data_IF_398314764421
#
_entry.id   IF_398314764421
#
_cell.length_a   1.000
_cell.length_b   1.000
_cell.length_c   1.000
_cell.angle_alpha   90.00
_cell.angle_beta   90.00
_cell.angle_gamma   90.00
#
_symmetry.space_group_name_H-M   'P 1'
#
loop_
_entity.id
_entity.type
_entity.pdbx_description
1 polymer ?
#
# COMPACT_ATOMS: atom_id res chain seq x y z
N UNK A 1 -7.73 -8.61 -5.92
CA UNK A 1 -8.41 -8.88 -4.45
C UNK A 1 -9.80 -9.72 -4.99
N UNK A 2 -10.11 -9.95 -6.71
CA UNK A 2 -10.90 -10.82 -6.68
C UNK A 2 -10.69 -12.01 -6.97
N UNK A 3 -9.19 -12.56 -7.02
CA UNK A 3 -9.65 -13.95 -7.26
C UNK A 3 -9.68 -15.45 -5.83
N UNK A 4 -9.05 -14.34 -4.80
CA UNK A 4 -9.32 -15.12 -3.33
C UNK A 4 -10.58 -15.10 -2.86
N UNK A 5 -11.15 -13.76 -3.30
CA UNK A 5 -12.53 -13.57 -2.81
C UNK A 5 -13.87 -14.21 -3.27
N UNK A 6 -13.39 -14.49 -4.96
CA UNK A 6 -14.51 -15.16 -5.84
C UNK A 6 -13.88 -16.78 -5.34
N UNK A 7 -12.79 -17.07 -4.95
CA UNK A 7 -12.02 -18.55 -4.82
C UNK A 7 -12.94 -18.91 -3.54
N UNK A 8 -12.76 -18.34 -2.50
CA UNK A 8 -13.21 -18.80 -1.01
C UNK A 8 -14.82 -19.05 -1.44
N UNK A 9 -15.69 -18.01 -1.75
CA UNK A 9 -17.27 -18.21 -2.41
C UNK A 9 -17.67 -19.80 -3.10
N UNK A 10 -16.44 -19.82 -4.19
CA UNK A 10 -16.70 -20.89 -4.86
C UNK A 10 -16.62 -22.35 -3.90
N UNK A 11 -15.46 -22.12 -3.02
CA UNK A 11 -15.11 -23.42 -1.96
C UNK A 11 -16.18 -23.68 -0.77
N UNK A 12 -16.76 -22.79 -0.57
CA UNK A 12 -17.74 -22.49 0.30
C UNK A 12 -18.97 -23.24 -0.59
N UNK A 13 -19.45 -22.90 -1.54
CA UNK A 13 -20.82 -23.41 -2.69
C UNK A 13 -20.00 -25.03 -2.82
N UNK A 14 -19.10 -25.47 -2.83
CA UNK A 14 -18.66 -26.77 -3.00
C UNK A 14 -18.87 -27.73 -1.76
N UNK A 15 -18.01 -26.98 -0.43
CA UNK A 15 -18.11 -27.52 0.77
C UNK A 15 -19.44 -27.84 1.07
N UNK A 16 -20.80 -26.86 1.19
CA UNK A 16 -21.96 -26.71 1.23
C UNK A 16 -22.38 -28.03 0.70
N UNK A 17 -22.36 -28.18 -0.43
CA UNK A 17 -22.88 -29.65 -1.62
C UNK A 17 -22.25 -30.85 -1.16
N UNK A 18 -20.76 -31.00 -0.60
CA UNK A 18 -20.63 -31.72 -0.57
C UNK A 18 -20.63 -32.14 0.99
N UNK A 19 -20.63 -31.54 2.25
CA UNK A 19 -20.66 -31.89 3.48
C UNK A 19 -21.33 -33.31 4.11
N UNK A 20 -22.22 -33.68 3.67
CA UNK A 20 -22.47 -35.12 3.89
C UNK A 20 -21.79 -36.00 3.43
N UNK A 21 -20.86 -36.15 2.32
CA UNK A 21 -20.37 -36.67 1.62
C UNK A 21 -19.07 -37.55 1.93
N UNK A 22 -18.50 -38.99 1.50
CA UNK A 22 -17.64 -39.44 2.23
C UNK A 22 -15.92 -38.53 1.73
N UNK A 23 -15.55 -38.81 2.72
CA UNK A 23 -13.75 -38.37 2.55
C UNK A 23 -13.17 -38.14 1.55
N UNK A 24 -12.71 -39.25 0.62
CA UNK A 24 -12.55 -39.33 -0.83
C UNK A 24 -13.73 -38.59 -2.04
N UNK A 25 -15.10 -38.11 -1.78
CA UNK A 25 -15.33 -37.53 -2.60
C UNK A 25 -15.36 -35.48 -2.32
N UNK A 26 -15.26 -35.43 -1.29
CA UNK A 26 -14.77 -34.31 -0.55
C UNK A 26 -13.33 -33.97 -1.29
N UNK A 27 -12.15 -35.00 -0.79
CA UNK A 27 -10.61 -34.46 -2.01
C UNK A 27 -10.80 -34.47 -3.70
N UNK A 28 -11.51 -35.23 -3.80
CA UNK A 28 -11.54 -34.77 -5.28
C UNK A 28 -12.73 -33.60 -6.02
N UNK A 29 -13.93 -33.06 -5.39
CA UNK A 29 -14.50 -32.16 -5.85
C UNK A 29 -13.46 -30.97 -5.25
N UNK A 30 -12.77 -30.89 -3.79
CA UNK A 30 -11.21 -29.87 -3.46
C UNK A 30 -10.26 -29.60 -4.83
N UNK A 31 -9.72 -30.49 -5.17
CA UNK A 31 -8.82 -30.56 -6.48
C UNK A 31 -9.28 -30.09 -7.59
N UNK A 32 -10.82 -30.68 -8.08
CA UNK A 32 -11.41 -29.73 -9.20
C UNK A 32 -11.55 -28.50 -9.29
N UNK A 33 -12.31 -27.99 -7.64
CA UNK A 33 -12.79 -26.42 -7.42
C UNK A 33 -11.61 -25.57 -6.95
N UNK A 34 -10.41 -25.83 -6.65
CA UNK A 34 -8.98 -25.27 -6.48
C UNK A 34 -8.49 -25.07 -7.56
N UNK A 35 -7.89 -26.32 -7.87
CA UNK A 35 -7.21 -26.66 -9.08
C UNK A 35 -7.77 -26.07 -10.32
N UNK A 36 -8.98 -26.25 -10.75
CA UNK A 36 -9.92 -26.05 -11.90
C UNK A 36 -9.72 -24.38 -11.53
N UNK A 37 -10.01 -23.56 -10.77
CA UNK A 37 -10.03 -22.05 -10.47
C UNK A 37 -8.48 -21.51 -10.76
N UNK A 38 -7.30 -22.19 -10.23
CA UNK A 38 -5.90 -21.64 -10.18
C UNK A 38 -5.78 -22.24 -12.00
N UNK A 39 -6.01 -23.18 -13.16
CA UNK A 39 -6.21 -23.31 -14.22
C UNK A 39 -6.76 -22.00 -14.81
N UNK A 40 -8.01 -22.10 -14.69
CA UNK A 40 -8.85 -20.89 -15.54
C UNK A 40 -8.72 -19.37 -15.65
N UNK A 41 -8.15 -18.86 -14.16
CA UNK A 41 -7.54 -17.88 -13.12
C UNK A 41 -6.18 -17.71 -14.55
N UNK A 42 -5.56 -18.00 -14.30
CA UNK A 42 -3.98 -18.44 -14.87
C UNK A 42 -3.78 -18.06 -16.30
N UNK A 43 -5.34 -19.26 -16.95
CA UNK A 43 -5.37 -18.88 -18.64
C UNK A 43 -5.91 -17.53 -18.94
N UNK A 44 -7.37 -17.43 -18.29
CA UNK A 44 -7.66 -15.89 -18.75
C UNK A 44 -7.06 -14.68 -18.20
N UNK A 45 -5.58 -14.50 -17.13
CA UNK A 45 -4.70 -13.75 -16.82
C UNK A 45 -3.81 -13.14 -17.88
N UNK A 46 -3.52 -14.93 -18.72
CA UNK A 46 -1.97 -15.04 -19.80
C UNK A 46 -3.22 -14.67 -20.85
N UNK A 47 -3.97 -14.59 -21.73
CA UNK A 47 -5.17 -14.10 -22.52
C UNK A 47 -5.16 -13.17 -22.65
N UNK A 48 -6.08 -12.45 -21.83
CA UNK A 48 -6.89 -11.23 -21.55
C UNK A 48 -5.72 -10.07 -21.00
N UNK A 49 -4.83 -10.25 -20.31
CA UNK A 49 -4.18 -9.26 -19.82
C UNK A 49 -2.88 -9.37 -20.05
N UNK A 50 -2.39 -10.60 -20.86
CA UNK A 50 -0.85 -11.35 -21.25
C UNK A 50 0.27 -10.84 -19.95
N UNK A 51 -0.73 -10.95 -18.73
CA UNK A 51 0.47 -10.98 -17.45
C UNK A 51 0.28 -12.53 -16.69
N UNK A 52 1.34 -13.09 -16.41
CA UNK A 52 1.42 -14.35 -15.86
C UNK A 52 1.39 -14.20 -14.65
N UNK A 53 0.51 -14.51 -13.85
CA UNK A 53 0.07 -14.46 -11.86
C UNK A 53 1.10 -15.00 -11.30
N UNK A 54 1.83 -16.65 -12.00
CA UNK A 54 2.24 -17.54 -11.43
C UNK A 54 3.04 -18.33 -12.04
N UNK A 55 4.20 -19.09 -12.11
CA UNK A 55 5.22 -19.87 -12.79
C UNK A 55 5.24 -20.97 -12.23
N UNK A 56 4.69 -22.25 -12.24
CA UNK A 56 5.32 -23.47 -11.98
C UNK A 56 6.22 -24.22 -13.23
N UNK A 57 6.56 -23.79 -14.29
CA UNK A 57 7.61 -24.81 -15.29
C UNK A 57 9.15 -25.19 -14.75
N UNK A 58 9.23 -24.88 -13.63
CA UNK A 58 10.11 -25.62 -13.06
C UNK A 58 9.89 -26.60 -12.24
N UNK A 59 8.35 -27.19 -11.97
CA UNK A 59 7.88 -27.99 -10.86
C UNK A 59 7.86 -29.37 -11.96
N UNK A 60 8.08 -30.69 -11.16
CA UNK A 60 7.05 -31.80 -11.84
C UNK A 60 5.61 -31.82 -11.86
N UNK A 61 4.90 -32.39 -13.16
CA UNK A 61 3.93 -32.68 -13.27
C UNK A 61 3.20 -31.12 -12.89
N UNK A 62 3.57 -30.36 -14.19
CA UNK A 62 3.14 -29.09 -14.55
C UNK A 62 2.45 -29.21 -15.67
N UNK A 63 1.09 -28.50 -15.56
CA UNK A 63 0.92 -28.34 -16.98
C UNK A 63 0.71 -26.27 -17.39
N UNK A 64 1.87 -26.84 -18.48
CA UNK A 64 1.50 -25.51 -19.28
C UNK A 64 2.51 -24.14 -18.29
N UNK A 65 2.79 -24.77 -17.11
CA UNK A 65 3.49 -23.85 -16.33
C UNK A 65 2.21 -23.10 -15.40
N UNK A 66 0.92 -23.32 -15.72
CA UNK A 66 -0.07 -22.72 -14.52
C UNK A 66 -0.54 -23.82 -13.57
N UNK A 67 -0.54 -24.83 -13.54
CA UNK A 67 -1.04 -25.88 -12.57
C UNK A 67 0.52 -27.00 -12.10
N UNK A 68 0.77 -27.05 -10.94
CA UNK A 68 1.02 -28.31 -10.90
C UNK A 68 1.02 -29.52 -9.58
N UNK A 69 1.28 -31.10 -9.72
CA UNK A 69 0.55 -31.49 -8.81
C UNK A 69 0.83 -31.13 -7.10
N UNK A 70 2.05 -30.87 -6.90
CA UNK A 70 2.32 -30.52 -5.55
C UNK A 70 1.53 -29.42 -5.01
N UNK A 71 1.18 -28.01 -5.72
CA UNK A 71 0.13 -26.92 -5.27
C UNK A 71 -0.83 -27.03 -5.37
N UNK A 72 -1.47 -28.23 -6.21
CA UNK A 72 -2.93 -28.28 -6.07
C UNK A 72 -2.58 -29.54 -4.50
N UNK A 73 -2.44 -30.01 -4.21
CA UNK A 73 -1.95 -30.69 -2.87
C UNK A 73 -2.10 -29.71 -1.74
N UNK A 74 -1.06 -29.15 -2.08
CA UNK A 74 -1.56 -27.54 -1.13
C UNK A 74 -2.68 -27.17 -0.71
N UNK A 75 -3.49 -27.02 -2.12
CA UNK A 75 -4.28 -26.49 -2.03
C UNK A 75 -6.08 -27.05 -1.39
N UNK A 76 -5.66 -28.02 -1.62
CA UNK A 76 -7.04 -29.67 -1.35
C UNK A 76 -6.34 -29.58 0.44
N UNK A 77 -5.33 -29.50 0.80
CA UNK A 77 -5.03 -29.44 2.50
C UNK A 77 -5.63 -28.01 2.83
N UNK A 78 -5.39 -27.17 2.27
CA UNK A 78 -5.81 -25.90 2.43
C UNK A 78 -7.26 -25.24 2.56
N UNK A 79 -8.84 -26.35 1.76
CA UNK A 79 -9.77 -26.14 1.36
C UNK A 79 -10.35 -27.04 3.12
N UNK A 80 -9.75 -28.31 3.03
CA UNK A 80 -9.76 -28.94 4.49
C UNK A 80 -10.01 -28.40 5.61
N UNK A 81 -8.53 -27.14 5.62
CA UNK A 81 -8.38 -26.40 6.84
C UNK A 81 -9.23 -25.79 6.94
N UNK A 82 -10.01 -24.43 5.86
CA UNK A 82 -10.78 -23.72 5.90
C UNK A 82 -12.37 -24.80 6.06
N UNK A 83 -12.75 -25.78 5.65
CA UNK A 83 -13.66 -26.44 5.94
C UNK A 83 -13.81 -26.27 7.37
N UNK A 84 -12.68 -27.09 8.15
CA UNK A 84 -12.98 -27.60 9.69
C UNK A 84 -12.34 -26.48 10.22
N UNK A 85 -11.58 -25.26 10.27
CA UNK A 85 -11.43 -24.01 11.44
C UNK A 85 -11.89 -23.34 10.79
N UNK A 86 -11.96 -22.99 9.14
CA UNK A 86 -12.65 -21.08 9.02
C UNK A 86 -14.24 -21.46 9.09
N UNK A 87 -14.36 -22.19 8.69
CA UNK A 87 -16.36 -22.71 8.11
C UNK A 87 -17.35 -22.52 9.26
N UNK A 88 -17.40 -23.22 10.54
CA UNK A 88 -17.68 -23.13 11.60
C UNK A 88 -18.11 -22.03 12.06
N UNK A 89 -16.71 -21.20 12.89
CA UNK A 89 -16.90 -20.10 13.24
C UNK A 89 -17.61 -19.22 11.98
N UNK A 90 -17.24 -19.59 10.67
CA UNK A 90 -17.53 -18.16 9.97
C UNK A 90 -19.64 -18.58 9.52
N UNK A 91 -19.82 -19.69 9.64
CA UNK A 91 -21.21 -19.96 10.30
C UNK A 91 -22.09 -19.22 11.44
N UNK A 92 -21.45 -19.44 12.59
CA UNK A 92 -21.69 -19.06 13.55
C UNK A 92 -22.11 -17.67 13.64
N UNK A 93 -20.74 -16.89 13.28
CA UNK A 93 -20.91 -15.37 13.19
C UNK A 93 -21.93 -15.10 12.43
N UNK A 94 -21.96 -15.28 11.01
CA UNK A 94 -23.18 -14.98 9.63
C UNK A 94 -24.72 -15.63 10.68
N UNK A 95 -24.94 -16.92 11.66
CA UNK A 95 -26.49 -17.01 12.03
C UNK A 95 -26.75 -15.85 13.31
N UNK A 96 -25.43 -15.19 13.68
CA UNK A 96 -26.10 -14.34 14.83
C UNK A 96 -26.58 -13.20 14.36
N UNK A 97 -26.17 -12.58 12.66
CA UNK A 97 -27.18 -11.62 11.79
C UNK A 97 -28.82 -11.60 11.45
N UNK A 98 -29.07 -10.92 11.56
CA UNK A 98 -30.54 -11.09 10.69
C UNK A 98 -30.32 -11.23 8.94
N UNK A 99 -30.88 -12.02 8.38
CA UNK A 99 -31.24 -11.83 7.05
C UNK A 99 -30.83 -11.24 5.99
N UNK A 100 -31.88 -9.43 6.20
CA UNK A 100 -31.54 -8.59 5.68
C UNK A 100 -30.19 -7.82 5.91
N UNK A 101 -29.27 -7.77 7.00
CA UNK A 101 -28.02 -7.25 7.26
C UNK A 101 -27.05 -8.36 6.56
N UNK A 102 -27.11 -9.39 6.22
CA UNK A 102 -26.50 -10.89 5.71
C UNK A 102 -26.25 -10.03 4.06
N UNK A 103 -27.55 -9.50 3.66
CA UNK A 103 -27.73 -9.42 2.13
C UNK A 103 -27.17 -8.08 2.17
N UNK A 104 -27.32 -6.92 2.49
CA UNK A 104 -26.69 -5.81 2.89
C UNK A 104 -25.20 -5.69 2.77
N UNK A 105 -24.56 -6.16 3.87
CA UNK A 105 -22.88 -6.92 3.33
C UNK A 105 -22.70 -7.45 2.63
N UNK A 106 -23.30 -8.83 2.35
CA UNK A 106 -22.79 -8.86 0.84
C UNK A 106 -22.91 -8.40 -0.15
N UNK A 107 -24.27 -7.45 -0.19
CA UNK A 107 -23.99 -6.67 -1.47
C UNK A 107 -22.83 -5.44 -1.57
N UNK A 108 -22.86 -4.82 -0.31
CA UNK A 108 -21.37 -4.20 -0.22
C UNK A 108 -19.82 -4.75 -0.70
N UNK A 109 -19.84 -6.06 -0.17
CA UNK A 109 -18.87 -6.88 -0.61
C UNK A 109 -18.31 -6.97 -2.29
N UNK A 110 -19.62 -7.61 -2.67
CA UNK A 110 -19.35 -7.51 -4.26
C UNK A 110 -19.43 -6.32 -5.02
N UNK A 111 -20.52 -5.31 -4.60
CA UNK A 111 -20.08 -3.90 -5.06
C UNK A 111 -18.38 -3.15 -5.50
N UNK A 112 -17.76 -3.88 -4.20
CA UNK A 112 -16.42 -3.79 -3.77
C UNK A 112 -15.83 -4.32 -5.32
N UNK A 113 -15.93 -5.22 -4.82
CA UNK A 113 -15.25 -6.41 -5.73
C UNK A 113 -14.93 -6.01 -7.29
N UNK A 114 -16.55 -5.73 -7.69
CA UNK A 114 -16.90 -5.26 -9.11
C UNK A 114 -16.34 -3.83 -9.59
N UNK A 115 -16.40 -2.68 -8.43
CA UNK A 115 -15.34 -1.60 -8.68
C UNK A 115 -13.90 -2.47 -8.76
N UNK A 116 -13.10 -3.01 -7.83
CA UNK A 116 -12.00 -3.64 -7.84
C UNK A 116 -11.18 -3.97 -9.27
N UNK A 117 -12.54 -4.63 -9.85
CA UNK A 117 -12.25 -5.37 -11.67
C UNK A 117 -12.62 -4.39 -12.26
N UNK A 118 -13.24 -3.62 -12.87
CA UNK A 118 -13.47 -2.08 -13.62
C UNK A 118 -12.41 -1.41 -13.08
N UNK A 119 -11.91 -1.19 -12.18
CA UNK A 119 -10.84 -0.37 -12.13
C UNK A 119 -9.75 -0.87 -12.54
N UNK A 120 -9.47 -2.03 -11.86
CA UNK A 120 -8.11 -2.55 -12.56
C UNK A 120 -8.00 -2.99 -13.81
N UNK A 121 -9.24 -3.59 -14.59
CA UNK A 121 -9.61 -3.75 -16.37
C UNK A 121 -9.26 -2.64 -16.99
N UNK A 122 -10.07 -1.26 -16.25
CA UNK A 122 -10.06 0.06 -16.49
C UNK A 122 -8.66 0.71 -17.25
N UNK A 123 -7.72 0.52 -16.32
CA UNK A 123 -6.10 0.89 -15.77
C UNK A 123 -5.43 -0.16 -16.80
N UNK A 124 -6.00 -1.06 -17.33
CA UNK A 124 -4.90 -1.96 -18.53
C UNK A 124 -5.57 -1.50 -19.85
N UNK A 125 -6.77 -1.06 -20.33
CA UNK A 125 -7.25 -1.16 -21.83
C UNK A 125 -7.46 0.39 -21.74
N UNK A 126 -7.75 1.22 -21.28
CA UNK A 126 -7.27 2.67 -21.10
C UNK A 126 -5.32 3.37 -20.77
N UNK A 127 -5.00 3.61 -21.92
CA UNK A 127 -3.72 3.83 -22.18
C UNK A 127 -3.37 5.17 -21.15
N UNK A 128 -2.76 4.71 -20.39
CA UNK A 128 -2.60 5.84 -19.57
C UNK A 128 -1.20 6.63 -19.86
N UNK A 129 -2.03 7.64 -20.87
CA UNK A 129 -1.47 8.78 -21.44
C UNK A 129 -0.34 9.22 -20.58
N UNK A 130 1.46 8.36 -21.02
CA UNK A 130 2.40 8.92 -20.71
C UNK A 130 2.65 11.01 -21.07
N UNK A 131 3.03 11.22 -19.76
CA UNK A 131 3.02 12.52 -20.30
C UNK A 131 4.16 13.14 -21.02
N UNK A 132 4.03 14.15 -21.82
CA UNK A 132 5.53 14.25 -22.74
C UNK A 132 6.72 15.13 -22.09
N UNK A 133 7.63 14.64 -22.56
CA UNK A 133 9.17 15.67 -21.71
C UNK A 133 8.45 17.42 -21.42
N UNK A 134 7.80 17.69 -22.42
CA UNK A 134 7.25 19.01 -22.33
C UNK A 134 6.31 19.37 -21.09
N UNK A 135 5.10 18.45 -21.12
CA UNK A 135 4.52 18.35 -20.20
C UNK A 135 4.81 18.34 -18.94
N UNK A 136 6.09 17.55 -18.95
CA UNK A 136 6.77 16.94 -17.38
C UNK A 136 7.93 18.06 -17.20
N UNK A 137 8.21 19.02 -18.13
CA UNK A 137 9.44 20.29 -18.10
C UNK A 137 8.14 21.06 -17.10
N UNK A 138 7.15 21.68 -17.60
CA UNK A 138 6.31 22.72 -17.57
C UNK A 138 5.44 22.08 -16.21
N UNK A 139 5.38 21.30 -15.65
CA UNK A 139 4.64 20.83 -14.65
C UNK A 139 6.29 20.70 -13.31
N UNK A 140 6.97 20.88 -13.57
CA UNK A 140 8.29 21.08 -12.90
C UNK A 140 8.34 22.38 -12.57
N UNK A 141 7.90 23.46 -14.21
CA UNK A 141 8.50 24.26 -13.45
C UNK A 141 7.69 25.16 -12.30
N UNK A 142 6.01 24.57 -12.78
CA UNK A 142 4.74 25.53 -11.51
C UNK A 142 4.92 24.94 -10.46
N UNK A 143 5.58 23.74 -10.14
CA UNK A 143 6.30 23.36 -8.86
C UNK A 143 6.91 24.33 -8.56
N UNK A 144 8.02 24.73 -9.20
CA UNK A 144 9.23 25.27 -8.60
C UNK A 144 9.07 27.00 -8.48
N UNK A 145 8.39 27.24 -9.47
CA UNK A 145 7.21 28.82 -9.00
C UNK A 145 6.79 28.55 -7.47
N UNK A 146 6.15 28.19 -7.15
CA UNK A 146 5.77 28.28 -5.75
C UNK A 146 6.61 27.68 -4.82
N UNK A 147 7.53 26.28 -4.71
CA UNK A 147 8.26 25.72 -3.74
C UNK A 147 9.89 26.81 -3.49
N UNK A 148 10.20 27.41 -4.54
CA UNK A 148 11.48 28.18 -4.74
C UNK A 148 11.80 29.35 -3.94
N UNK A 149 10.50 30.19 -3.36
CA UNK A 149 10.76 30.79 -2.56
C UNK A 149 10.48 31.02 -1.03
N UNK A 150 9.98 29.52 -0.87
CA UNK A 150 10.18 28.13 0.62
C UNK A 150 11.47 28.05 1.27
N UNK A 151 11.59 27.23 -0.52
CA UNK A 151 12.88 26.38 -0.35
C UNK A 151 14.23 26.82 0.00
N UNK A 152 14.12 28.91 -0.46
CA UNK A 152 14.91 29.39 -0.43
C UNK A 152 15.13 30.25 0.91
N UNK A 153 14.32 30.42 1.77
CA UNK A 153 14.23 30.92 3.32
C UNK A 153 15.21 29.74 4.22
N UNK A 154 16.16 30.41 4.99
CA UNK A 154 17.08 29.90 5.90
C UNK A 154 16.26 28.94 7.10
N UNK A 155 15.24 28.96 7.50
CA UNK A 155 14.08 28.12 8.52
C UNK A 155 13.92 27.04 7.18
N UNK A 156 13.82 26.47 6.14
CA UNK A 156 13.55 25.64 5.65
C UNK A 156 15.02 24.78 5.22
N UNK A 157 15.36 25.60 4.76
CA UNK A 157 16.85 25.67 4.66
C UNK A 157 17.78 24.58 5.46
N UNK A 158 17.63 25.04 6.80
CA UNK A 158 18.09 24.49 8.08
C UNK A 158 17.31 23.12 8.26
N UNK A 159 16.43 22.64 7.74
CA UNK A 159 15.63 21.02 7.81
C UNK A 159 16.86 19.80 7.23
N UNK A 160 17.38 20.43 6.36
CA UNK A 160 18.84 19.50 6.01
C UNK A 160 19.52 19.22 7.05
N UNK A 161 19.24 19.83 7.91
CA UNK A 161 20.20 19.43 9.36
C UNK A 161 20.02 18.60 10.15
N UNK A 162 18.59 18.49 9.63
CA UNK A 162 17.58 17.62 10.43
C UNK A 162 17.55 15.95 10.23
N UNK A 163 17.84 15.30 10.90
CA UNK A 163 17.34 13.74 10.55
C UNK A 163 16.06 13.43 10.51
N UNK A 164 15.55 12.66 9.96
CA UNK A 164 14.05 12.64 9.70
C UNK A 164 13.96 10.85 9.67
N UNK A 165 13.76 10.63 8.57
CA UNK A 165 14.12 8.96 9.02
C UNK A 165 15.59 8.22 8.41
N UNK A 166 16.39 7.63 9.24
CA UNK A 166 17.51 6.69 8.82
C UNK A 166 18.09 6.63 7.62
N UNK A 167 18.79 8.30 7.78
CA UNK A 167 19.69 8.55 6.49
C UNK A 167 18.78 9.36 5.30
N UNK A 168 17.54 9.78 5.71
CA UNK A 168 17.23 11.23 4.93
C UNK A 168 17.29 12.34 5.66
N UNK A 169 17.32 13.32 5.22
CA UNK A 169 17.61 14.85 5.71
C UNK A 169 15.63 14.84 6.11
N UNK A 170 15.53 15.78 7.53
CA UNK A 170 13.98 16.35 7.00
C UNK A 170 13.57 17.09 5.58
N UNK A 171 14.73 18.07 5.39
CA UNK A 171 14.05 18.55 3.86
C UNK A 171 13.87 17.89 2.64
N UNK A 172 14.73 16.29 2.61
CA UNK A 172 14.69 15.65 1.20
C UNK A 172 13.36 15.11 1.70
N UNK A 173 12.64 14.88 3.11
CA UNK A 173 10.87 14.21 3.10
C UNK A 173 10.32 15.39 2.32
N UNK A 174 10.09 16.76 3.26
CA UNK A 174 9.32 17.65 2.82
C UNK A 174 9.32 18.07 1.10
N UNK A 175 10.26 18.11 0.95
CA UNK A 175 10.40 18.16 -0.75
C UNK A 175 9.54 17.10 -1.47
N UNK A 176 10.05 15.94 -1.32
CA UNK A 176 9.31 14.63 -1.81
C UNK A 176 7.79 14.54 -1.48
N UNK A 177 7.37 14.71 -0.40
CA UNK A 177 5.83 14.82 -0.11
C UNK A 177 5.39 16.00 -0.64
N UNK A 178 5.95 17.01 -0.29
CA UNK A 178 5.17 18.72 -1.61
C UNK A 178 5.24 17.91 -3.27
N UNK A 179 6.28 17.23 -3.60
CA UNK A 179 6.23 17.47 -5.18
C UNK A 179 5.09 15.75 -5.55
N UNK A 180 4.89 14.90 -4.61
CA UNK A 180 4.22 13.63 -4.65
C UNK A 180 2.64 14.75 -4.73
N UNK A 181 2.54 15.39 -3.08
CA UNK A 181 1.04 16.10 -3.10
C UNK A 181 1.03 16.90 -4.29
N UNK A 182 1.74 17.60 -5.24
CA UNK A 182 1.48 18.63 -6.02
C UNK A 182 0.81 17.67 -7.57
N UNK A 183 1.61 16.37 -7.61
CA UNK A 183 1.22 15.76 -8.85
C UNK A 183 -0.14 15.01 -8.51
N UNK A 184 -0.34 14.99 -7.35
CA UNK A 184 -2.04 14.49 -6.70
C UNK A 184 -3.04 15.33 -7.09
N UNK A 185 -2.43 16.33 -6.74
CA UNK A 185 -3.20 17.78 -6.56
C UNK A 185 -3.85 17.70 -8.29
N UNK A 186 -2.96 18.12 -9.00
CA UNK A 186 -2.74 18.42 -10.48
C UNK A 186 -4.15 16.96 -10.66
N UNK A 187 -3.79 16.12 -10.37
CA UNK A 187 -5.00 14.91 -11.12
C UNK A 187 -5.90 15.44 -10.43
N UNK A 188 -6.25 16.33 -9.34
CA UNK A 188 -7.46 15.97 -8.74
C UNK A 188 -8.43 17.26 -8.70
N UNK A 189 -7.63 18.41 -9.80
CA UNK A 189 -7.72 19.78 -9.56
C UNK A 189 -7.94 20.11 -8.03
N UNK A 190 -6.75 20.24 -7.47
CA UNK A 190 -7.16 20.83 -6.41
C UNK A 190 -5.75 21.69 -6.30
N UNK A 191 -6.09 23.14 -5.13
CA UNK A 191 -5.09 23.81 -4.95
C UNK A 191 -3.90 23.36 -4.71
N UNK A 192 -3.34 23.23 -5.76
CA UNK A 192 -1.50 23.04 -5.79
C UNK A 192 -0.65 24.08 -5.49
N UNK A 193 -1.21 25.23 -5.66
CA UNK A 193 -0.43 26.03 -4.49
C UNK A 193 -0.22 26.16 -2.62
N UNK A 194 -1.81 25.89 -2.77
CA UNK A 194 -1.79 25.94 -1.16
C UNK A 194 -1.08 23.79 -0.86
N UNK A 195 -1.43 23.08 -1.24
CA UNK A 195 -0.54 21.41 -1.17
C UNK A 195 0.77 21.99 -1.42
N UNK A 196 1.91 22.69 -2.44
CA UNK A 196 2.98 22.68 -2.38
C UNK A 196 3.42 23.76 -1.12
N UNK A 197 2.91 24.75 -0.68
CA UNK A 197 3.49 25.64 0.24
C UNK A 197 2.97 24.32 1.75
N UNK A 198 1.79 24.01 1.88
CA UNK A 198 1.66 23.41 3.14
C UNK A 198 2.49 21.73 3.56
N UNK A 199 2.63 21.47 2.21
CA UNK A 199 3.57 20.43 2.58
C UNK A 199 4.83 20.70 2.67
N UNK A 200 5.40 21.45 2.11
CA UNK A 200 6.75 21.82 2.24
C UNK A 200 6.93 22.12 3.83
N UNK A 201 6.17 22.84 4.27
CA UNK A 201 5.79 23.79 5.73
C UNK A 201 5.21 22.45 7.31
N UNK A 202 4.74 21.12 6.55
CA UNK A 202 4.17 20.36 7.43
C UNK A 202 4.89 20.03 8.70
N UNK A 203 6.56 20.16 8.23
CA UNK A 203 7.47 18.90 9.05
C UNK A 203 8.56 20.02 9.53
N UNK A 204 7.97 21.39 10.07
CA UNK A 204 8.98 22.81 10.12
C UNK A 204 8.85 22.63 11.57
N UNK A 205 10.30 21.49 12.09
CA UNK A 205 10.87 21.94 13.97
C UNK A 205 12.53 21.68 13.56
N UNK A 206 12.73 21.85 14.40
CA UNK A 206 14.65 21.93 14.55
C UNK A 206 14.64 21.84 15.61
N UNK A 207 14.23 20.03 15.83
CA UNK A 207 15.47 19.10 17.37
C UNK A 207 14.77 17.86 16.57
N UNK A 208 15.83 16.66 17.38
CA UNK A 208 16.07 15.56 16.91
C UNK A 208 14.68 14.77 17.64
N UNK A 209 13.55 14.35 17.09
CA UNK A 209 12.61 13.30 17.97
C UNK A 209 12.79 12.35 18.37
N UNK A 210 14.13 11.30 18.42
CA UNK A 210 14.74 10.30 18.84
C UNK A 210 15.47 10.38 20.56
N UNK A 211 15.95 11.95 20.25
CA UNK A 211 16.75 11.81 21.43
C UNK A 211 16.74 13.28 22.25
N UNK A 212 15.73 14.63 21.26
CA UNK A 212 15.50 15.77 22.27
C UNK A 212 13.86 16.18 21.67
N UNK A 213 12.85 17.03 22.07
CA UNK A 213 11.72 17.74 22.27
C UNK A 213 10.74 17.15 22.80
N UNK A 214 9.67 17.87 22.58
CA UNK A 214 8.51 17.18 23.66
C UNK A 214 8.13 15.95 23.42
N UNK A 215 7.72 15.44 24.93
CA UNK A 215 6.95 13.78 24.96
C UNK A 215 5.52 14.11 23.80
N UNK A 216 5.44 12.98 23.53
CA UNK A 216 4.36 12.21 22.66
C UNK A 216 4.63 13.34 21.56
N UNK A 217 5.45 13.54 20.62
CA UNK A 217 6.13 14.31 19.68
C UNK A 217 4.75 14.16 18.71
N UNK A 218 4.63 13.02 17.98
CA UNK A 218 3.48 12.76 17.13
C UNK A 218 2.12 13.33 17.32
N UNK A 219 1.94 14.05 18.18
CA UNK A 219 0.62 14.58 19.03
C UNK A 219 0.95 16.59 18.70
N UNK A 220 1.96 16.78 18.55
CA UNK A 220 2.55 17.79 19.14
C UNK A 220 3.85 18.76 17.75
N UNK A 221 4.24 17.87 17.02
CA UNK A 221 4.71 18.70 16.37
C UNK A 221 4.22 19.55 15.43
N UNK A 222 2.86 19.01 14.57
CA UNK A 222 2.53 19.88 13.77
C UNK A 222 1.81 21.22 14.70
N UNK A 223 1.76 21.33 15.68
CA UNK A 223 1.56 22.10 16.07
C UNK A 223 2.19 23.24 16.34
N UNK A 224 4.12 22.82 16.62
CA UNK A 224 4.70 23.34 16.43
C UNK A 224 5.12 23.67 15.47
N UNK A 225 4.61 23.22 14.63
CA UNK A 225 5.11 22.98 12.51
C UNK A 225 4.44 24.95 12.05
N UNK A 226 3.32 24.43 12.62
CA UNK A 226 2.32 25.51 12.58
C UNK A 226 2.87 26.90 12.86
N UNK A 227 3.63 26.93 14.17
CA UNK A 227 3.69 27.98 14.64
C UNK A 227 5.47 28.57 13.98
N UNK A 228 5.74 27.68 13.69
CA UNK A 228 7.32 28.11 12.77
C UNK A 228 6.85 28.59 11.63
N UNK A 229 5.94 27.88 10.67
CA UNK A 229 5.52 28.00 9.67
C UNK A 229 4.80 29.43 9.65
N UNK A 230 3.82 29.80 10.60
CA UNK A 230 3.22 31.11 10.54
C UNK A 230 4.28 32.53 11.07
N UNK A 231 6.05 32.14 11.20
CA UNK A 231 6.90 33.15 11.91
C UNK A 231 7.60 33.65 10.17
N UNK A 232 7.53 32.60 9.37
CA UNK A 232 8.34 32.59 8.11
C UNK A 232 7.66 32.94 7.03
N UNK A 233 6.14 33.19 6.63
CA UNK A 233 5.53 33.11 5.70
C UNK A 233 4.37 33.40 6.27
N UNK A 234 3.14 34.14 5.83
CA UNK A 234 1.51 34.60 5.77
C UNK A 234 1.40 32.57 5.39
N UNK A 235 0.08 32.44 5.89
CA UNK A 235 -0.52 31.20 5.56
C UNK A 235 -1.81 31.29 5.59
N UNK A 236 -2.55 30.94 4.42
CA UNK A 236 -4.02 30.32 4.15
C UNK A 236 -4.50 29.35 5.02
N UNK A 237 -6.31 29.78 5.42
CA UNK A 237 -6.81 28.71 6.25
C UNK A 237 -6.53 27.23 5.81
N UNK A 238 -6.32 26.97 4.66
CA UNK A 238 -6.44 25.78 4.24
C UNK A 238 -4.75 25.31 4.00
N UNK A 239 -3.71 25.94 4.26
CA UNK A 239 -1.86 25.74 4.60
C UNK A 239 -2.23 25.55 5.83
N UNK A 240 -3.02 26.21 6.72
CA UNK A 240 -2.99 26.41 8.31
C UNK A 240 -3.33 24.36 8.13
N UNK A 241 -4.87 24.37 8.17
CA UNK A 241 -5.38 22.82 7.99
C UNK A 241 -4.34 21.61 7.59
N UNK A 242 -3.58 22.05 6.00
CA UNK A 242 -2.99 20.96 5.75
C UNK A 242 -1.58 20.91 7.20
N UNK A 243 -0.99 21.75 7.18
CA UNK A 243 0.22 21.57 8.32
C UNK A 243 -0.23 20.95 9.37
N UNK A 244 -1.62 21.30 10.02
CA UNK A 244 -2.38 21.13 11.45
C UNK A 244 -2.87 19.52 11.15
N UNK A 245 -2.80 19.24 10.22
CA UNK A 245 -3.64 17.64 10.19
C UNK A 245 -2.98 16.90 9.54
N UNK A 246 -1.69 16.64 8.93
CA UNK A 246 -0.82 15.68 8.16
C UNK A 246 -0.91 14.69 8.76
N UNK A 247 -0.62 14.77 10.12
CA UNK A 247 -0.77 13.48 10.52
C UNK A 247 -1.76 12.32 10.97
N UNK A 248 -3.33 12.83 10.38
CA UNK A 248 -4.05 11.91 10.79
C UNK A 248 -3.84 10.46 9.85
N UNK A 249 -4.60 9.67 10.43
CA UNK A 249 -5.15 9.54 11.47
C UNK A 249 -4.74 9.97 13.12
N UNK A 250 -3.43 9.27 13.08
CA UNK A 250 -2.78 9.82 14.48
C UNK A 250 -3.56 11.28 14.77
N UNK A 251 -3.48 12.28 14.75
CA UNK A 251 -4.32 13.55 15.14
C UNK A 251 -6.07 13.08 14.71
N UNK A 252 -6.45 12.75 16.27
CA UNK A 252 -7.88 12.31 15.77
C UNK A 252 -9.08 12.93 14.74
N UNK A 253 -8.92 14.62 14.45
CA UNK A 253 -9.38 15.49 13.96
C UNK A 253 -9.18 15.84 12.30
N UNK A 254 -10.07 14.96 11.65
CA UNK A 254 -9.91 15.17 10.14
C UNK A 254 -9.13 16.53 9.80
N UNK A 255 -8.86 15.87 8.67
CA UNK A 255 -8.70 16.99 7.44
C UNK A 255 -10.08 17.84 6.95
N UNK A 256 -9.55 19.21 7.09
CA UNK A 256 -11.03 20.23 6.45
C UNK A 256 -11.19 19.93 5.36
N UNK A 257 -10.11 19.85 4.10
CA UNK A 257 -9.33 20.48 3.11
C UNK A 257 -9.34 18.98 2.46
N UNK A 258 -9.49 18.67 1.15
CA UNK A 258 -9.05 17.59 -0.16
C UNK A 258 -7.83 17.77 -0.23
N UNK A 259 -6.75 18.52 -0.24
CA UNK A 259 -5.80 19.15 -0.53
C UNK A 259 -5.16 18.43 1.22
N UNK A 260 -5.47 19.03 2.22
CA UNK A 260 -4.93 18.52 3.57
C UNK A 260 -5.25 16.92 3.70
N UNK A 261 -6.14 16.08 3.20
CA UNK A 261 -6.16 14.07 3.01
C UNK A 261 -5.24 14.07 1.73
N UNK A 262 -4.94 14.65 1.03
CA UNK A 262 -3.67 14.28 0.04
C UNK A 262 -2.42 14.61 0.54
N UNK A 263 -1.84 15.38 1.01
CA UNK A 263 -0.42 15.66 2.09
C UNK A 263 -0.46 14.40 3.66
N UNK A 264 -1.88 14.23 3.86
CA UNK A 264 -1.78 13.76 5.40
C UNK A 264 -1.31 11.81 4.62
N UNK A 265 -2.22 11.28 3.52
CA UNK A 265 -2.08 10.20 2.95
C UNK A 265 -0.55 10.05 2.09
N UNK A 266 -0.02 11.25 1.82
CA UNK A 266 0.99 10.95 0.71
C UNK A 266 2.52 11.09 1.96
N UNK A 267 2.00 11.64 3.04
CA UNK A 267 3.10 12.03 4.01
C UNK A 267 3.18 10.29 4.46
N UNK A 268 2.53 9.95 5.29
CA UNK A 268 2.06 8.13 5.64
C UNK A 268 2.93 7.59 4.53
N UNK A 269 2.55 7.47 3.51
CA UNK A 269 2.68 6.85 2.22
C UNK A 269 4.75 6.79 2.15
N UNK A 270 5.13 7.82 2.09
CA UNK A 270 6.59 8.15 2.25
C UNK A 270 7.19 7.69 3.49
N UNK A 271 6.27 8.16 4.13
CA UNK A 271 7.14 7.48 5.94
C UNK A 271 6.98 6.20 5.90
N UNK A 272 5.89 5.46 5.61
CA UNK A 272 5.95 3.90 5.38
C UNK A 272 6.75 3.24 4.27
N UNK A 273 7.02 3.81 3.06
CA UNK A 273 7.92 3.43 2.38
C UNK A 273 9.21 3.79 2.54
N UNK A 274 9.61 4.31 3.35
CA UNK A 274 11.05 4.86 3.81
C UNK A 274 11.58 3.37 4.94
N UNK A 275 10.16 3.54 5.15
CA UNK A 275 10.89 1.97 6.70
C UNK A 275 10.74 0.74 5.91
N UNK A 276 10.09 0.45 5.20
CA UNK A 276 9.90 -0.79 4.14
C UNK A 276 11.63 -1.25 3.14
N UNK A 277 12.02 0.11 3.11
CA UNK A 277 12.92 0.04 2.04
C UNK A 277 14.27 -0.34 3.21
N UNK A 278 14.49 0.32 4.05
CA UNK A 278 15.05 -0.11 5.73
C UNK A 278 15.18 -1.45 5.70
N UNK A 279 14.02 -2.19 6.21
CA UNK A 279 14.11 -3.43 6.57
C UNK A 279 14.44 -4.25 5.44
N UNK A 280 14.33 -4.03 4.35
CA UNK A 280 14.89 -4.86 3.25
C UNK A 280 16.65 -4.77 2.98
N UNK A 281 17.05 -3.63 3.30
CA UNK A 281 18.82 -3.65 3.44
C UNK A 281 19.29 -4.24 4.47
N UNK A 282 19.03 -4.12 5.68
CA UNK A 282 19.30 -4.61 6.28
C UNK A 282 18.85 -6.21 6.58
N UNK A 283 18.10 -6.58 6.13
CA UNK A 283 17.74 -8.30 5.60
C UNK A 283 19.05 -8.37 4.88
N UNK A 284 19.70 -8.00 3.63
CA UNK A 284 20.47 -7.90 2.46
C UNK A 284 21.67 -7.78 3.55
N UNK A 285 22.00 -6.91 4.23
CA UNK A 285 23.57 -7.17 4.89
C UNK A 285 23.61 -8.11 5.63
N UNK A 286 22.63 -8.04 6.03
CA UNK A 286 22.42 -9.75 7.66
C UNK A 286 23.01 -10.77 6.88
N UNK A 287 21.74 -11.04 5.41
CA UNK A 287 22.19 -12.44 4.52
C UNK A 287 23.76 -12.03 4.02
N UNK A 288 24.43 -11.20 3.73
CA UNK A 288 25.79 -11.10 3.20
C UNK A 288 26.87 -11.88 4.20
N UNK A 289 26.59 -10.86 5.66
CA UNK A 289 27.46 -10.90 6.68
C UNK A 289 27.25 -12.79 7.28
N UNK A 290 26.10 -13.70 6.92
CA UNK A 290 26.22 -14.80 7.18
C UNK A 290 27.15 -15.50 6.61
N UNK A 291 26.78 -15.02 4.87
CA UNK A 291 27.58 -16.10 3.75
C UNK A 291 28.98 -15.73 3.96
N UNK A 292 29.27 -14.14 4.47
CA UNK A 292 30.89 -14.54 4.42
C UNK A 292 31.71 -15.06 5.63
N UNK A 293 30.69 -15.26 6.53
CA UNK A 293 30.98 -16.10 7.57
C UNK A 293 31.03 -17.65 7.51
N UNK A 294 30.10 -18.01 6.91
CA UNK A 294 30.30 -19.11 5.84
C UNK A 294 31.07 -19.80 5.25
N UNK A 295 31.82 -18.72 4.05
CA UNK A 295 32.79 -18.67 3.19
C UNK A 295 34.14 -19.04 3.66
N UNK A 296 34.28 -18.01 4.98
CA UNK A 296 35.62 -18.49 5.74
C UNK A 296 35.84 -19.51 6.76
N UNK A 297 34.77 -20.06 6.83
CA UNK A 297 34.78 -21.83 7.64
C UNK A 297 35.41 -22.87 6.55
N UNK A 298 35.04 -22.29 5.15
CA UNK A 298 35.12 -23.11 4.12
C UNK A 298 37.19 -23.20 4.10
N UNK A 299 37.50 -22.27 3.90
CA UNK A 299 39.01 -21.97 3.57
C UNK A 299 39.77 -22.31 4.71
N UNK A 300 39.71 -22.94 5.59
CA UNK A 300 41.00 -23.05 7.08
C UNK A 300 40.89 -24.52 7.43
N UNK A 301 40.04 -25.69 6.29
CA UNK A 301 40.32 -26.92 6.02
C UNK A 301 41.20 -27.63 5.19
N UNK A 302 42.76 -27.25 4.92
CA UNK A 302 43.68 -27.93 4.35
C UNK A 302 44.46 -28.47 4.64
#
# INVERSE_FOLDING_TARGET
>A
LVLYGTGSLILMGCISLVHESNFLIKVFMYFVATTGLELISGLNAQHLFHVRLWDYSDQPFQYKGHICLKFSIYWILLAFAFEYLFFPSYQSLLNWLAPDTKGFFAGVAISMMIIDFAWMSGRHFLPVKEKTKAEQAMMEAEFLETATPLLENPAVKALSQYNHHRGKTRLEHVKEVAWLSFVWGKRLSLDCKAIVRGALLHDLFFYDWLHEGPRLHGFRHHNIALENARKITSLSKKEEDIIKKHMWPLTVIPPRHKESLVVSLVDTLCSVRDYVRINRKLKGESSKLKDDKNGRHLSHGC
#
